data_IF_933971562225
#
_entry.id   IF_933971562225
#
_cell.length_a   1.000
_cell.length_b   1.000
_cell.length_c   1.000
_cell.angle_alpha   90.00
_cell.angle_beta   90.00
_cell.angle_gamma   90.00
#
_symmetry.space_group_name_H-M   'P 1'
#
loop_
_entity.id
_entity.type
_entity.pdbx_description
1 polymer ?
#
# COMPACT_ATOMS: atom_id res chain seq x y z
N UNK A 1 17.80 -6.09 9.64
CA UNK A 1 16.42 -6.78 10.48
C UNK A 1 16.50 -7.35 8.92
N UNK A 2 16.45 -8.35 8.91
CA UNK A 2 16.39 -10.07 7.98
C UNK A 2 15.36 -9.97 7.26
N UNK A 3 15.44 -10.31 5.81
CA UNK A 3 14.40 -10.29 4.95
C UNK A 3 13.16 -11.19 5.12
N UNK A 4 12.06 -10.90 5.56
CA UNK A 4 10.73 -11.85 5.99
C UNK A 4 10.69 -12.36 4.72
N UNK A 5 11.08 -13.54 4.32
CA UNK A 5 11.19 -14.65 3.15
C UNK A 5 9.13 -14.63 3.07
N UNK A 6 8.63 -14.35 2.24
CA UNK A 6 7.18 -14.91 2.03
C UNK A 6 6.94 -15.88 1.19
N UNK A 7 6.72 -16.97 1.41
CA UNK A 7 6.19 -18.71 0.88
C UNK A 7 4.35 -18.46 0.84
N UNK A 8 4.11 -19.28 -0.37
CA UNK A 8 2.78 -19.55 -0.11
C UNK A 8 2.34 -20.30 0.72
N UNK A 9 3.33 -21.28 1.19
CA UNK A 9 2.87 -21.85 2.50
C UNK A 9 2.37 -20.68 3.69
N UNK A 10 3.25 -19.87 4.24
CA UNK A 10 3.16 -19.20 5.09
C UNK A 10 2.17 -18.04 4.85
N UNK A 11 1.94 -17.50 3.30
CA UNK A 11 0.70 -17.09 3.24
C UNK A 11 -0.69 -17.88 3.12
N UNK A 12 -0.71 -19.31 3.02
CA UNK A 12 -1.60 -19.52 3.58
C UNK A 12 -2.30 -20.20 4.82
N UNK A 13 -1.27 -20.48 5.65
CA UNK A 13 -1.40 -20.67 7.04
C UNK A 13 -1.86 -19.35 7.57
N UNK A 14 -1.64 -18.00 7.22
CA UNK A 14 -2.37 -16.87 8.26
C UNK A 14 -4.02 -16.86 7.52
N UNK A 15 -5.09 -16.14 8.63
CA UNK A 15 -6.26 -16.73 8.76
C UNK A 15 -6.63 -15.71 7.56
N UNK A 16 -6.22 -14.27 6.77
CA UNK A 16 -6.44 -13.44 6.24
C UNK A 16 -5.99 -14.32 4.89
N UNK A 17 -5.03 -14.63 4.61
CA UNK A 17 -4.38 -14.92 3.74
C UNK A 17 -4.73 -16.31 2.87
N UNK A 18 -5.62 -17.47 3.82
CA UNK A 18 -6.24 -18.45 3.23
C UNK A 18 -7.47 -17.76 3.10
N UNK A 19 -8.40 -16.91 3.00
CA UNK A 19 -8.85 -16.45 2.41
C UNK A 19 -9.32 -15.64 0.77
N UNK A 20 -8.16 -15.72 0.21
CA UNK A 20 -7.13 -15.43 -1.11
C UNK A 20 -7.07 -16.87 -1.83
N UNK A 21 -7.22 -18.18 -1.07
CA UNK A 21 -6.35 -19.36 -1.53
C UNK A 21 -6.82 -19.56 -3.26
N UNK A 22 -8.15 -18.57 -3.70
CA UNK A 22 -8.62 -18.61 -5.10
C UNK A 22 -7.27 -17.84 -5.75
N UNK A 23 -6.89 -17.13 -5.44
CA UNK A 23 -5.80 -16.04 -5.98
C UNK A 23 -4.45 -16.77 -5.99
N UNK A 24 -4.22 -17.41 -4.66
CA UNK A 24 -2.87 -17.83 -4.43
C UNK A 24 -2.59 -18.84 -5.33
N UNK A 25 -3.70 -19.87 -5.18
CA UNK A 25 -3.83 -21.29 -6.13
C UNK A 25 -4.07 -21.52 -7.71
N UNK A 26 -4.25 -20.52 -8.28
CA UNK A 26 -4.52 -19.85 -9.74
C UNK A 26 -3.55 -20.02 -10.42
N UNK A 27 -3.36 -20.72 -11.52
CA UNK A 27 -2.11 -20.83 -11.83
C UNK A 27 -1.42 -19.40 -13.46
N UNK A 28 -3.26 -18.90 -13.37
CA UNK A 28 -3.17 -17.76 -14.17
C UNK A 28 -2.56 -16.54 -13.62
N UNK A 29 -2.14 -16.36 -12.19
CA UNK A 29 -1.97 -15.37 -11.12
C UNK A 29 -0.92 -15.49 -11.36
N UNK A 30 -0.18 -14.05 -11.58
CA UNK A 30 1.70 -13.88 -11.02
C UNK A 30 1.47 -13.96 -9.37
N UNK A 31 0.68 -15.01 -8.91
CA UNK A 31 1.41 -14.80 -7.70
C UNK A 31 2.54 -15.31 -6.86
N UNK A 32 3.16 -16.06 -7.67
CA UNK A 32 4.40 -16.32 -7.19
C UNK A 32 5.98 -15.35 -7.40
N UNK A 33 5.16 -14.43 -8.55
CA UNK A 33 6.19 -13.01 -8.79
C UNK A 33 5.84 -12.01 -7.70
N UNK A 34 4.89 -12.36 -7.05
CA UNK A 34 4.80 -11.39 -6.35
C UNK A 34 4.85 -11.48 -5.05
N UNK A 35 5.16 -12.69 -4.44
CA UNK A 35 5.92 -13.40 -3.91
C UNK A 35 7.47 -13.03 -3.43
N UNK A 36 8.13 -13.38 -4.75
CA UNK A 36 9.16 -13.42 -4.62
C UNK A 36 9.77 -11.47 -4.68
N UNK A 37 8.77 -11.06 -5.20
CA UNK A 37 8.81 -9.63 -5.86
C UNK A 37 9.01 -9.23 -3.83
N UNK A 38 8.35 -9.69 -3.13
CA UNK A 38 8.44 -8.97 -1.66
C UNK A 38 9.43 -9.58 -0.77
N UNK A 39 9.99 -10.82 -1.48
CA UNK A 39 10.77 -11.89 -0.66
C UNK A 39 12.15 -10.72 -0.83
N UNK A 40 12.23 -9.37 -0.58
CA UNK A 40 13.53 -8.88 -1.32
C UNK A 40 13.87 -8.15 0.62
N UNK A 41 14.92 -8.02 0.61
CA UNK A 41 15.31 -7.01 2.16
C UNK A 41 15.27 -5.51 1.29
N UNK A 42 16.12 -5.03 0.35
CA UNK A 42 16.00 -3.59 -0.14
C UNK A 42 14.49 -3.19 -0.06
N UNK A 43 13.98 -3.84 -1.05
CA UNK A 43 12.33 -3.59 -1.20
C UNK A 43 11.51 -3.58 0.38
N UNK A 44 11.53 -4.17 1.10
CA UNK A 44 11.07 -4.12 2.61
C UNK A 44 11.64 -3.05 3.40
N UNK A 45 12.48 -2.96 3.45
CA UNK A 45 13.48 -1.77 3.75
C UNK A 45 12.73 -0.27 3.15
N UNK A 46 12.56 -0.09 1.89
CA UNK A 46 11.78 1.21 0.93
C UNK A 46 11.03 0.76 1.32
N UNK A 47 10.04 -0.24 2.08
CA UNK A 47 8.64 0.20 2.37
C UNK A 47 8.22 0.82 3.95
N UNK A 48 9.18 0.50 4.92
CA UNK A 48 9.27 1.12 6.37
C UNK A 48 9.72 2.60 5.82
N UNK A 49 10.86 2.56 5.42
CA UNK A 49 11.25 4.21 4.47
C UNK A 49 10.37 5.32 3.85
N UNK A 50 9.24 4.21 3.43
CA UNK A 50 8.19 4.61 3.08
C UNK A 50 7.19 5.62 3.97
N UNK A 51 6.85 4.90 5.14
CA UNK A 51 6.39 5.47 6.56
C UNK A 51 6.93 6.49 7.42
N UNK A 52 8.19 5.80 7.71
CA UNK A 52 9.19 6.74 8.31
C UNK A 52 9.44 7.89 7.67
N UNK A 53 10.27 8.33 6.56
CA UNK A 53 10.57 9.21 5.95
C UNK A 53 9.41 10.09 5.07
N UNK A 54 8.91 9.41 4.67
CA UNK A 54 7.71 9.99 3.65
C UNK A 54 6.07 9.96 4.21
N UNK A 55 5.94 9.57 5.15
CA UNK A 55 4.52 9.90 5.65
C UNK A 55 3.59 9.08 4.27
N UNK A 56 4.39 7.97 4.24
CA UNK A 56 3.32 7.39 3.18
C UNK A 56 3.25 5.88 3.12
N UNK A 57 1.84 5.29 3.37
CA UNK A 57 1.85 3.81 3.32
C UNK A 57 2.87 2.68 2.92
N UNK A 58 3.55 1.71 3.60
CA UNK A 58 4.42 1.07 3.00
C UNK A 58 4.80 0.67 1.64
N UNK A 59 3.43 0.03 0.74
CA UNK A 59 3.52 0.09 -0.85
C UNK A 59 4.03 0.97 -1.60
N UNK A 60 3.64 2.32 -0.82
CA UNK A 60 4.05 3.70 -1.88
C UNK A 60 5.85 3.84 -2.09
N UNK A 61 6.63 2.41 -1.27
CA UNK A 61 8.22 2.50 -1.57
C UNK A 61 8.35 1.75 -2.46
N UNK A 62 6.81 1.41 -2.74
CA UNK A 62 8.01 -0.51 -3.91
C UNK A 62 6.76 -0.20 -4.79
N UNK A 63 5.77 0.56 -4.65
CA UNK A 63 4.66 0.08 -5.79
C UNK A 63 4.92 0.47 -7.73
N UNK A 64 5.42 1.19 -8.00
CA UNK A 64 5.86 1.39 -9.12
C UNK A 64 7.14 0.36 -9.61
N UNK A 65 7.81 -0.40 -8.63
CA UNK A 65 8.68 -1.70 -9.40
C UNK A 65 7.58 -2.70 -9.08
N UNK A 66 6.39 -2.81 -8.41
CA UNK A 66 5.89 -3.68 -8.42
C UNK A 66 4.75 -3.62 -10.31
N UNK A 67 4.28 -2.73 -9.94
CA UNK A 67 2.94 -2.34 -11.35
C UNK A 67 4.33 -2.52 -12.50
N UNK A 68 5.59 -2.19 -12.50
CA UNK A 68 6.44 -2.57 -13.79
C UNK A 68 6.71 -3.88 -14.08
N UNK A 69 6.58 -4.97 -13.49
CA UNK A 69 6.39 -6.10 -13.53
C UNK A 69 5.28 -6.91 -14.52
N UNK A 70 5.97 -7.33 -15.75
CA UNK A 70 4.52 -7.28 -16.90
C UNK A 70 3.32 -8.07 -16.50
N UNK A 71 3.80 -9.20 -15.74
CA UNK A 71 3.19 -10.33 -15.14
C UNK A 71 1.81 -9.71 -14.45
N UNK A 72 2.50 -8.78 -13.69
CA UNK A 72 1.72 -8.26 -12.41
C UNK A 72 0.76 -7.02 -13.30
N UNK A 73 1.38 -6.10 -14.20
CA UNK A 73 0.69 -5.74 -14.75
C UNK A 73 -0.66 -5.67 -15.87
N UNK A 74 -0.35 -6.91 -16.50
CA UNK A 74 -1.20 -7.59 -17.00
C UNK A 74 -2.25 -8.50 -16.57
N UNK A 75 -2.28 -8.84 -15.21
CA UNK A 75 -2.96 -9.37 -14.28
C UNK A 75 -4.09 -7.79 -13.45
N UNK A 76 -3.54 -6.49 -13.68
CA UNK A 76 -4.24 -5.78 -12.72
C UNK A 76 -4.67 -5.20 -14.07
N UNK A 77 -4.48 -5.16 -15.52
CA UNK A 77 -5.23 -4.63 -16.56
C UNK A 77 -6.42 -5.07 -17.09
N UNK A 78 -6.16 -6.51 -16.86
CA UNK A 78 -7.34 -7.81 -17.40
C UNK A 78 -8.59 -6.65 -16.76
N UNK A 79 -9.62 -6.77 -17.83
CA UNK A 79 -11.05 -5.92 -17.50
C UNK A 79 -12.09 -7.22 -16.23
N UNK A 80 -11.36 -8.30 -16.48
CA UNK A 80 -12.45 -8.97 -15.40
C UNK A 80 -11.81 -8.59 -13.53
N UNK A 81 -13.16 -7.42 -13.52
CA UNK A 81 -13.10 -6.65 -11.91
C UNK A 81 -12.82 -7.09 -10.86
N UNK A 82 -13.59 -9.02 -10.78
CA UNK A 82 -13.23 -9.20 -9.24
C UNK A 82 -12.10 -9.69 -9.50
N UNK A 83 -11.52 -10.78 -10.28
CA UNK A 83 -10.01 -11.14 -10.32
C UNK A 83 -8.98 -10.09 -9.88
N UNK A 84 -8.58 -8.96 -10.65
CA UNK A 84 -7.66 -7.95 -10.41
C UNK A 84 -8.21 -7.28 -9.08
N UNK A 85 -9.01 -7.37 -8.67
CA UNK A 85 -9.46 -6.93 -7.46
C UNK A 85 -8.83 -7.64 -6.29
N UNK A 86 -9.19 -8.90 -6.59
CA UNK A 86 -8.72 -10.02 -5.58
C UNK A 86 -7.13 -10.01 -5.36
N UNK A 87 -6.31 -9.97 -6.48
CA UNK A 87 -5.14 -9.96 -6.64
C UNK A 87 -4.68 -8.55 -5.67
N UNK A 88 -5.50 -7.78 -5.99
CA UNK A 88 -4.86 -6.47 -4.91
C UNK A 88 -5.03 -6.60 -3.56
N UNK A 89 -6.15 -7.10 -3.25
CA UNK A 89 -6.82 -7.61 -1.97
C UNK A 89 -5.29 -8.43 -1.62
N UNK A 90 -4.95 -9.41 -2.06
CA UNK A 90 -3.88 -10.34 -1.55
C UNK A 90 -2.94 -9.97 -1.22
N UNK A 91 -2.33 -8.47 -2.42
CA UNK A 91 -0.74 -7.78 -1.71
C UNK A 91 -1.04 -7.13 -0.44
N UNK A 92 -2.08 -6.54 -0.29
CA UNK A 92 -2.82 -5.98 0.67
C UNK A 92 -2.07 -6.79 1.56
N UNK A 93 -2.73 -8.06 1.99
CA UNK A 93 -2.76 -8.93 3.10
C UNK A 93 -0.60 -9.44 3.14
N UNK A 94 -0.57 -9.33 2.01
CA UNK A 94 0.91 -9.90 2.03
C UNK A 94 1.77 -8.42 2.89
N UNK A 95 1.32 -7.32 2.19
CA UNK A 95 2.13 -6.07 2.66
C UNK A 95 1.71 -6.38 4.41
N UNK A 96 0.69 -6.28 4.54
CA UNK A 96 0.35 -6.70 6.10
C UNK A 96 1.36 -7.36 6.96
N UNK A 97 1.36 -8.93 6.50
CA UNK A 97 2.11 -9.64 6.71
C UNK A 97 3.98 -9.58 7.35
N UNK A 98 4.14 -8.77 6.10
CA UNK A 98 5.56 -8.41 6.49
C UNK A 98 5.78 -7.31 6.96
N UNK A 99 4.91 -6.02 7.02
CA UNK A 99 5.12 -4.88 8.41
C UNK A 99 5.00 -5.54 9.58
N UNK A 100 4.19 -6.57 9.99
CA UNK A 100 3.53 -7.66 11.22
C UNK A 100 4.95 -8.19 11.44
N UNK A 101 5.41 -9.15 10.33
CA UNK A 101 6.71 -9.50 10.72
C UNK A 101 7.94 -9.02 11.36
N UNK A 102 7.94 -7.64 10.69
CA UNK A 102 8.80 -6.57 10.80
C UNK A 102 9.06 -5.72 12.28
N UNK A 103 7.80 -6.13 12.91
CA UNK A 103 7.69 -5.92 14.05
C UNK A 103 6.30 -4.40 14.22
N UNK A 104 6.22 -3.89 12.80
CA UNK A 104 5.09 -3.19 12.95
C UNK A 104 3.65 -3.24 12.99
N UNK A 105 2.67 -2.48 13.44
CA UNK A 105 1.46 -2.74 13.95
C UNK A 105 0.88 -1.94 13.05
N UNK A 106 -0.67 -1.89 12.13
CA UNK A 106 -1.87 -1.46 11.80
C UNK A 106 -2.28 0.24 12.51
N UNK A 107 -2.47 0.72 11.64
CA UNK A 107 -3.10 2.02 11.96
C UNK A 107 -4.73 1.85 12.20
N UNK A 108 -5.27 1.05 11.60
CA UNK A 108 -6.65 1.02 11.27
C UNK A 108 -7.09 2.20 10.32
N UNK A 109 -6.03 2.74 9.22
CA UNK A 109 -6.67 4.10 8.97
C UNK A 109 -5.44 3.64 7.54
N UNK A 110 -6.12 4.24 5.94
CA UNK A 110 -5.88 4.36 4.67
C UNK A 110 -4.76 5.05 4.27
N UNK A 111 -4.02 5.01 3.95
CA UNK A 111 -3.31 6.29 3.21
C UNK A 111 -3.09 6.54 1.57
N UNK A 112 -2.93 7.48 0.98
CA UNK A 112 -3.08 7.54 0.02
C UNK A 112 -1.72 6.92 -0.83
N UNK A 113 -1.91 6.67 -1.92
CA UNK A 113 -0.19 6.48 -2.89
C UNK A 113 0.07 7.67 -3.90
N UNK A 114 -1.17 8.33 -3.93
CA UNK A 114 -1.00 9.39 -5.20
C UNK A 114 -1.95 10.26 -5.25
N UNK A 115 -2.76 11.62 -5.84
CA UNK A 115 -3.54 11.98 -6.30
C UNK A 115 -4.33 11.41 -7.51
N UNK A 116 -5.29 11.30 -6.75
CA UNK A 116 -7.00 10.27 -6.99
C UNK A 116 -6.85 11.35 -9.12
N UNK A 117 -7.38 10.71 -9.71
CA UNK A 117 -7.80 11.02 -10.93
C UNK A 117 -9.17 11.72 -10.44
N UNK A 118 -9.39 12.85 -11.30
CA UNK A 118 -10.94 13.07 -11.59
C UNK A 118 -11.58 12.12 -12.14
N UNK A 119 -13.10 11.67 -11.75
CA UNK A 119 -13.42 10.20 -11.90
C UNK A 119 -14.55 10.80 -12.88
N UNK A 120 -14.04 9.34 -14.24
CA UNK A 120 -14.28 9.97 -15.20
C UNK A 120 -15.03 8.39 -15.49
N UNK A 121 -16.05 8.29 -16.41
CA UNK A 121 -17.22 6.96 -16.37
C UNK A 121 -16.75 6.19 -17.40
N UNK A 122 -15.59 6.20 -18.05
CA UNK A 122 -15.15 5.47 -19.19
C UNK A 122 -13.74 5.01 -18.90
N UNK A 123 -13.11 5.18 -17.82
CA UNK A 123 -11.34 5.62 -17.11
C UNK A 123 -11.27 4.55 -15.93
N UNK A 124 -10.62 3.81 -16.16
CA UNK A 124 -9.97 3.08 -14.65
C UNK A 124 -9.96 4.17 -13.75
N UNK A 125 -10.01 3.53 -12.43
CA UNK A 125 -9.70 4.03 -11.60
C UNK A 125 -8.52 4.35 -10.72
N UNK A 126 -7.37 5.27 -11.64
CA UNK A 126 -6.21 5.16 -11.18
C UNK A 126 -5.56 6.85 -10.42
N UNK A 127 -4.39 6.83 -10.02
CA UNK A 127 -3.87 8.36 -9.90
C UNK A 127 -3.15 8.79 -10.84
N UNK A 128 -4.31 10.25 -11.28
CA UNK A 128 -3.33 10.85 -12.21
C UNK A 128 -2.21 11.76 -11.88
N UNK A 129 -1.75 11.51 -10.97
CA UNK A 129 -0.07 12.27 -10.52
C UNK A 129 0.37 11.26 -9.74
N UNK A 130 0.23 10.15 -9.26
CA UNK A 130 0.32 9.22 -8.06
C UNK A 130 1.69 8.55 -8.14
N UNK A 131 2.33 7.70 -7.11
CA UNK A 131 2.98 6.93 -7.49
C UNK A 131 2.39 5.48 -7.87
N UNK A 132 0.93 5.34 -8.33
CA UNK A 132 1.02 3.57 -8.16
C UNK A 132 -0.48 4.20 -9.36
N UNK A 133 -0.69 3.54 -10.04
CA UNK A 133 -1.99 3.37 -11.45
C UNK A 133 -2.57 2.22 -10.92
N UNK A 134 -2.87 1.50 -9.95
CA UNK A 134 -3.50 0.63 -9.80
C UNK A 134 -4.03 0.04 -8.15
N UNK A 135 -2.98 0.68 -7.65
CA UNK A 135 -3.38 1.14 -6.55
C UNK A 135 -3.72 2.72 -6.14
N UNK A 136 -4.82 2.78 -5.41
CA UNK A 136 -5.03 3.95 -4.78
C UNK A 136 -4.74 4.63 -3.12
N UNK A 137 -5.17 3.63 -2.28
CA UNK A 137 -4.51 3.98 -1.03
C UNK A 137 -4.22 2.62 -0.28
N UNK A 138 -3.03 2.38 0.48
CA UNK A 138 -2.91 1.40 1.24
C UNK A 138 -2.89 1.49 3.08
N UNK A 139 -2.75 0.72 3.31
CA UNK A 139 -2.79 0.91 4.85
C UNK A 139 -1.54 0.78 5.26
N UNK A 140 -1.89 1.70 6.82
CA UNK A 140 -0.47 2.93 7.45
C UNK A 140 -0.03 2.02 8.50
N UNK A 141 0.90 2.27 9.10
CA UNK A 141 1.61 1.76 9.97
C UNK A 141 2.31 1.89 11.15
N UNK A 142 2.54 1.72 12.23
CA UNK A 142 3.37 2.62 13.13
C UNK A 142 3.99 1.64 14.00
N UNK A 143 5.39 1.86 14.48
CA UNK A 143 6.59 1.01 15.10
C UNK A 143 5.62 1.12 16.65
N UNK A 144 5.88 -0.13 17.26
CA UNK A 144 5.54 0.19 19.02
C UNK A 144 6.98 1.12 19.96
N UNK A 145 7.29 1.41 19.51
CA UNK A 145 8.46 2.70 19.77
C UNK A 145 7.81 4.02 19.41
N UNK A 146 7.09 3.98 19.00
CA UNK A 146 6.28 5.31 18.17
C UNK A 146 7.17 5.73 17.07
N UNK A 147 6.70 6.65 16.46
CA UNK A 147 7.13 6.91 15.10
C UNK A 147 8.24 8.05 15.14
N UNK A 148 9.22 8.27 14.24
CA UNK A 148 10.42 9.29 14.82
C UNK A 148 10.10 10.61 14.38
N UNK A 149 9.36 10.34 13.63
CA UNK A 149 8.76 11.90 12.95
C UNK A 149 7.05 12.30 12.99
N UNK A 150 6.86 13.40 13.82
CA UNK A 150 5.59 13.89 12.98
C UNK A 150 5.37 13.70 11.73
N UNK A 151 3.56 12.87 11.78
CA UNK A 151 3.08 13.07 10.66
C UNK A 151 3.17 14.43 10.01
N UNK A 152 3.15 14.43 8.41
CA UNK A 152 2.53 15.47 7.66
C UNK A 152 1.45 16.35 8.29
N UNK A 153 0.24 15.23 8.44
CA UNK A 153 -1.34 15.61 8.93
C UNK A 153 -1.34 16.89 10.11
N UNK A 154 -0.21 16.09 11.33
CA UNK A 154 -0.38 16.54 12.54
C UNK A 154 0.26 17.96 12.61
N UNK A 155 1.82 18.14 11.52
CA UNK A 155 2.04 19.58 11.25
C UNK A 155 1.29 20.35 10.61
N UNK A 156 0.34 20.03 9.33
CA UNK A 156 -0.86 20.85 8.92
C UNK A 156 -1.62 21.10 10.17
N UNK A 157 -1.99 20.39 11.08
CA UNK A 157 -3.14 20.88 11.83
C UNK A 157 -2.95 21.95 13.11
N UNK A 158 -1.56 22.07 12.86
CA UNK A 158 -0.57 22.72 14.03
C UNK A 158 -0.44 24.01 13.25
N UNK A 159 -0.35 24.24 11.62
CA UNK A 159 0.08 25.25 11.05
C UNK A 159 -1.41 25.66 11.11
N UNK A 160 -2.41 25.04 11.03
CA UNK A 160 -4.12 25.66 10.39
C UNK A 160 -4.47 26.29 12.30
N UNK A 161 -4.21 25.31 13.57
CA UNK A 161 -4.25 26.34 14.33
C UNK A 161 -3.29 27.54 14.99
N UNK A 162 -2.18 27.73 14.42
CA UNK A 162 -1.65 29.18 14.49
C UNK A 162 -2.22 30.35 13.45
N UNK A 163 -3.27 29.59 12.33
CA UNK A 163 -3.57 30.85 11.62
C UNK A 163 -4.69 31.89 12.26
N UNK A 164 -4.67 32.59 13.10
CA UNK A 164 -5.85 33.38 13.52
C UNK A 164 -6.81 33.47 12.41
N UNK A 165 -8.17 32.94 12.80
CA UNK A 165 -8.99 33.42 11.64
C UNK A 165 -9.26 34.64 11.95
N UNK A 166 -8.63 35.46 10.83
CA UNK A 166 -9.22 36.57 10.24
C UNK A 166 -10.53 36.60 9.82
N UNK A 167 -11.34 37.65 11.11
CA UNK A 167 -12.66 37.39 11.52
C UNK A 167 -12.95 38.39 10.10
N UNK A 168 -13.96 37.93 8.60
CA UNK A 168 -13.58 38.94 8.03
C UNK A 168 -15.52 39.49 9.03
N UNK A 169 -15.50 40.59 9.51
CA UNK A 169 -16.43 41.53 9.65
C UNK A 169 -16.02 42.57 9.27
N UNK A 170 -16.87 42.69 7.74
CA UNK A 170 -16.99 43.71 6.90
C UNK A 170 -17.96 43.61 5.72
N UNK A 171 -19.18 44.14 5.43
CA UNK A 171 -19.77 45.08 6.01
C UNK A 171 -20.91 44.80 5.13
#
# INVERSE_FOLDING_TARGET
MDCVEMTRERFLSDDQGRTFADVANDPEQPFDEVLAFFSDEGRQRRMEEAEIHHDRPPLAGVVRELEAIPAVDQALAKMQLNQSKRLRQAIGVIVRMLMEARGWSKTGRKGSLGVRAAKSATAPNHNTGGLAFWFIRAERYQRPSGMPYQSVRQRCRQLDSLTPQTTNRAR
#
